data_IF_146201204789
#
_entry.id   IF_146201204789
#
_cell.length_a   1.000
_cell.length_b   1.000
_cell.length_c   1.000
_cell.angle_alpha   90.00
_cell.angle_beta   90.00
_cell.angle_gamma   90.00
#
_symmetry.space_group_name_H-M   'P 1'
#
loop_
_entity.id
_entity.type
_entity.pdbx_description
1 polymer ?
#
# COMPACT_ATOMS: atom_id res chain seq x y z
N UNK A 1 32.34 -1.40 -26.91
CA UNK A 1 31.67 -0.61 -26.30
C UNK A 1 29.93 -0.50 -26.61
N UNK A 2 29.34 -1.25 -25.96
CA UNK A 2 27.54 -1.12 -26.60
C UNK A 2 26.67 0.48 -26.31
N UNK A 3 26.72 0.59 -27.77
CA UNK A 3 25.63 1.64 -27.88
C UNK A 3 24.80 2.01 -26.94
N UNK A 4 25.01 3.33 -26.47
CA UNK A 4 24.18 4.56 -25.17
C UNK A 4 23.14 4.78 -25.47
N UNK A 5 22.42 4.44 -26.66
CA UNK A 5 21.41 5.02 -27.20
C UNK A 5 20.38 3.92 -27.48
N UNK A 6 20.93 2.89 -27.06
CA UNK A 6 19.55 1.62 -27.62
C UNK A 6 18.65 1.42 -27.13
N UNK A 7 17.20 1.13 -27.22
CA UNK A 7 15.94 1.41 -26.90
C UNK A 7 16.02 1.48 -25.16
N UNK A 8 16.45 -0.05 -25.03
CA UNK A 8 16.44 -0.61 -23.68
C UNK A 8 17.19 0.18 -22.66
N UNK A 9 18.07 1.23 -23.44
CA UNK A 9 18.77 2.02 -22.11
C UNK A 9 17.71 3.07 -21.38
N UNK A 10 17.18 3.90 -22.60
CA UNK A 10 15.95 4.90 -22.21
C UNK A 10 15.00 4.03 -21.72
N UNK A 11 14.60 3.45 -21.80
CA UNK A 11 13.20 2.62 -20.91
C UNK A 11 13.65 2.07 -19.52
N UNK A 12 15.22 1.64 -19.52
CA UNK A 12 15.07 1.26 -17.84
C UNK A 12 15.97 2.44 -17.17
N UNK A 13 16.12 3.65 -18.04
CA UNK A 13 16.53 4.60 -17.04
C UNK A 13 15.25 5.35 -16.37
N UNK A 14 14.42 5.30 -17.22
CA UNK A 14 13.07 5.78 -16.94
C UNK A 14 12.19 4.82 -15.94
N UNK A 15 12.06 3.81 -15.87
CA UNK A 15 11.92 2.96 -14.81
C UNK A 15 12.40 2.79 -13.32
N UNK A 16 14.07 2.98 -14.16
CA UNK A 16 14.64 3.56 -12.64
C UNK A 16 14.00 4.49 -11.40
N UNK A 17 13.79 5.73 -12.45
CA UNK A 17 13.74 7.16 -11.55
C UNK A 17 12.06 7.05 -11.18
N UNK A 18 11.68 6.14 -11.82
CA UNK A 18 10.14 5.59 -11.42
C UNK A 18 10.27 4.97 -10.12
N UNK A 19 10.88 4.35 -9.92
CA UNK A 19 11.47 3.21 -8.98
C UNK A 19 11.74 3.39 -7.56
N UNK A 20 12.92 4.48 -7.61
CA UNK A 20 13.19 6.02 -6.82
C UNK A 20 12.39 6.44 -6.32
N UNK A 21 11.34 7.15 -7.01
CA UNK A 21 10.23 8.27 -6.26
C UNK A 21 9.46 7.80 -5.98
N UNK A 22 8.89 5.86 -5.87
CA UNK A 22 7.83 5.55 -5.24
C UNK A 22 8.49 4.55 -4.00
N UNK A 23 10.07 3.97 -3.92
CA UNK A 23 10.41 3.00 -3.09
C UNK A 23 9.86 3.30 -1.58
N UNK A 24 10.29 3.90 -1.33
CA UNK A 24 9.87 4.99 0.19
C UNK A 24 8.46 4.74 0.70
N UNK A 25 7.40 5.16 -0.34
CA UNK A 25 5.95 4.99 -0.13
C UNK A 25 5.47 3.67 -0.19
N UNK A 26 6.22 2.40 -1.12
CA UNK A 26 5.15 1.62 -1.70
C UNK A 26 6.10 0.31 -0.20
N UNK A 27 7.47 0.62 0.00
CA UNK A 27 7.88 -0.01 1.44
C UNK A 27 6.99 0.48 2.82
N UNK A 28 6.74 1.89 2.80
CA UNK A 28 6.02 2.19 3.90
C UNK A 28 4.82 1.30 3.84
N UNK A 29 3.63 1.10 2.82
CA UNK A 29 2.84 0.44 2.61
C UNK A 29 2.66 -0.70 3.12
N UNK A 30 3.20 -1.19 2.30
CA UNK A 30 3.72 -2.61 2.13
C UNK A 30 4.10 -2.84 3.75
N UNK A 31 4.78 -2.12 4.88
CA UNK A 31 5.32 -2.32 6.36
C UNK A 31 4.19 -2.15 7.19
N UNK A 32 2.91 -1.15 6.36
CA UNK A 32 2.08 -0.89 7.45
C UNK A 32 0.93 -1.76 7.72
N UNK A 33 0.67 -2.56 6.15
CA UNK A 33 -0.02 -3.67 5.98
C UNK A 33 -0.09 -4.85 6.42
N UNK A 34 1.17 -5.41 6.09
CA UNK A 34 2.05 -6.76 6.58
C UNK A 34 3.07 -6.74 7.70
N UNK A 35 2.95 -5.99 8.78
CA UNK A 35 4.43 -5.61 9.34
C UNK A 35 5.84 -5.64 8.88
N UNK A 36 6.12 -4.90 9.98
CA UNK A 36 7.94 -4.59 9.27
C UNK A 36 8.52 -6.32 9.08
N UNK A 37 9.61 -6.05 8.24
CA UNK A 37 10.24 -7.51 7.87
C UNK A 37 10.06 -7.94 6.61
N UNK A 38 10.92 -9.35 6.78
CA UNK A 38 11.20 -10.10 5.39
C UNK A 38 9.93 -10.29 4.41
N UNK A 39 8.72 -10.30 4.80
CA UNK A 39 7.46 -9.96 3.79
C UNK A 39 6.91 -9.06 3.77
N UNK A 40 7.41 -7.65 4.11
CA UNK A 40 6.67 -6.41 3.57
C UNK A 40 7.63 -6.35 2.37
N UNK A 41 9.29 -6.54 2.81
CA UNK A 41 10.27 -6.20 1.80
C UNK A 41 10.05 -6.81 0.70
N UNK A 42 9.97 -8.40 0.57
CA UNK A 42 9.52 -9.39 -0.24
C UNK A 42 8.49 -8.89 -1.37
N UNK A 43 7.04 -8.38 -0.36
CA UNK A 43 6.17 -7.99 -1.36
C UNK A 43 6.78 -6.49 -2.33
N UNK A 44 7.05 -5.62 -1.15
CA UNK A 44 7.72 -4.49 -2.13
C UNK A 44 8.42 -4.55 -3.43
N UNK A 45 9.28 -5.30 -3.41
CA UNK A 45 10.59 -6.14 -4.38
C UNK A 45 9.49 -6.42 -5.61
N UNK A 46 8.44 -7.80 -5.03
CA UNK A 46 7.53 -8.10 -6.19
C UNK A 46 6.42 -7.03 -6.68
N UNK A 47 5.79 -5.99 -6.22
CA UNK A 47 5.28 -4.89 -6.82
C UNK A 47 6.37 -4.03 -8.05
N UNK A 48 7.48 -4.00 -7.48
CA UNK A 48 7.80 -3.42 -8.92
C UNK A 48 8.49 -4.42 -9.77
N UNK A 49 8.46 -5.46 -9.56
CA UNK A 49 9.06 -6.92 -10.33
C UNK A 49 7.84 -6.36 -11.48
N UNK A 50 6.52 -6.38 -10.63
CA UNK A 50 4.84 -6.11 -11.69
C UNK A 50 4.93 -5.88 -12.44
N UNK A 51 5.25 -4.10 -11.89
CA UNK A 51 5.21 -2.79 -12.59
C UNK A 51 6.68 -2.66 -14.02
N UNK A 52 7.59 -3.84 -13.45
CA UNK A 52 9.01 -3.49 -14.27
C UNK A 52 7.96 -4.25 -15.91
N UNK A 53 7.27 -5.55 -15.41
CA UNK A 53 6.65 -6.54 -16.38
C UNK A 53 5.71 -5.86 -17.43
N UNK A 54 5.03 -5.39 -16.62
CA UNK A 54 3.59 -4.33 -17.15
C UNK A 54 4.46 -3.29 -18.03
N UNK A 55 5.38 -2.07 -17.82
CA UNK A 55 6.61 -1.25 -17.84
C UNK A 55 7.44 -2.09 -19.18
N UNK A 56 7.87 -3.30 -19.51
CA UNK A 56 8.30 -3.79 -20.65
C UNK A 56 7.22 -4.09 -22.12
N UNK A 57 5.83 -4.48 -21.57
CA UNK A 57 4.77 -4.59 -22.55
C UNK A 57 4.00 -3.35 -22.91
N UNK A 58 5.10 -1.83 -22.68
CA UNK A 58 4.17 -0.88 -23.01
C UNK A 58 2.48 -0.53 -22.48
N UNK A 59 1.95 -1.29 -22.02
CA UNK A 59 0.81 -1.31 -21.07
C UNK A 59 0.98 0.08 -20.22
N UNK A 60 1.74 0.47 -19.81
CA UNK A 60 2.51 1.57 -18.74
C UNK A 60 2.71 2.88 -18.59
N UNK A 61 2.01 3.67 -18.57
CA UNK A 61 1.83 5.45 -18.89
C UNK A 61 2.43 5.49 -17.29
N UNK A 62 3.51 6.40 -17.42
CA UNK A 62 3.86 7.18 -16.13
C UNK A 62 2.95 8.26 -15.88
N UNK A 63 2.21 7.89 -14.59
CA UNK A 63 2.02 9.20 -14.00
C UNK A 63 2.15 9.50 -12.83
N UNK A 64 1.82 11.37 -13.00
CA UNK A 64 2.81 11.97 -11.97
C UNK A 64 2.44 11.48 -10.24
N UNK A 65 1.30 10.94 -9.86
CA UNK A 65 1.19 10.24 -9.20
C UNK A 65 1.42 8.78 -9.51
N UNK A 66 2.05 7.84 -8.62
CA UNK A 66 2.03 6.18 -9.50
C UNK A 66 0.82 5.61 -8.71
N UNK A 67 -0.51 5.75 -9.28
CA UNK A 67 -1.53 5.26 -8.94
C UNK A 67 -1.29 3.69 -9.13
N UNK A 68 -0.65 3.35 -9.73
CA UNK A 68 -0.18 1.92 -10.23
C UNK A 68 0.30 1.26 -9.79
N UNK A 69 1.62 2.02 -8.87
CA UNK A 69 2.11 1.00 -7.71
C UNK A 69 1.65 1.28 -6.58
N UNK A 70 0.73 2.07 -5.90
CA UNK A 70 -0.67 2.11 -4.60
C UNK A 70 -1.28 0.38 -4.76
N UNK A 71 -2.05 0.41 -6.48
CA UNK A 71 -2.87 -0.85 -6.56
C UNK A 71 -2.33 -1.93 -6.52
N UNK A 72 -1.02 -1.92 -7.23
CA UNK A 72 -0.43 -2.94 -7.52
C UNK A 72 -0.03 -3.74 -6.00
N UNK A 73 0.81 -2.35 -5.38
CA UNK A 73 1.22 -3.15 -4.34
C UNK A 73 0.13 -3.17 -3.07
N UNK A 74 -0.82 -2.47 -3.07
CA UNK A 74 -2.13 -3.11 -2.03
C UNK A 74 -2.57 -4.84 -2.71
N UNK A 75 -2.53 -5.35 -4.11
CA UNK A 75 -2.78 -6.18 -4.65
C UNK A 75 -2.10 -7.40 -4.17
N UNK A 76 -0.54 -7.18 -4.11
CA UNK A 76 0.39 -7.78 -3.46
C UNK A 76 0.55 -7.97 -2.09
N UNK A 77 -0.01 -6.86 -0.95
CA UNK A 77 0.26 -7.04 -0.02
C UNK A 77 -1.28 -8.34 0.11
N UNK A 78 -2.38 -8.27 -0.53
CA UNK A 78 -3.27 -9.00 -0.28
C UNK A 78 -3.22 -10.30 -0.68
N UNK A 79 -2.72 -10.77 -1.70
CA UNK A 79 -1.97 -12.00 -1.59
C UNK A 79 -1.04 -12.61 -0.29
N UNK A 80 -0.16 -11.86 -0.34
CA UNK A 80 0.86 -12.24 0.88
C UNK A 80 0.02 -12.29 2.48
N UNK A 81 -1.16 -11.32 2.44
CA UNK A 81 -1.59 -11.57 3.54
C UNK A 81 -2.88 -12.82 3.60
N UNK A 82 -3.22 -13.26 2.10
CA UNK A 82 -4.08 -14.58 2.32
C UNK A 82 -3.01 -15.85 2.48
N UNK A 83 -2.07 -15.80 2.14
CA UNK A 83 -0.50 -16.46 2.30
C UNK A 83 -0.35 -16.79 3.28
N UNK A 84 -0.30 -15.50 4.35
CA UNK A 84 0.10 -15.69 5.76
C UNK A 84 -0.91 -15.80 7.12
N UNK A 85 -2.33 -15.92 6.25
CA UNK A 85 -3.59 -15.88 7.57
C UNK A 85 -3.57 -14.82 8.09
N UNK A 86 -2.81 -13.53 7.90
CA UNK A 86 -3.10 -12.40 8.21
C UNK A 86 -4.66 -11.44 8.63
N UNK A 87 -5.33 -12.07 7.58
CA UNK A 87 -6.55 -10.75 7.37
C UNK A 87 -7.12 -10.64 8.63
N UNK A 88 -7.00 -11.01 10.00
CA UNK A 88 -7.66 -11.23 11.29
C UNK A 88 -7.24 -10.32 12.30
N UNK A 89 -5.72 -10.04 11.93
CA UNK A 89 -4.81 -9.84 13.39
C UNK A 89 -5.59 -8.18 14.09
N UNK A 90 -6.30 -7.43 13.51
CA UNK A 90 -6.59 -6.21 14.42
C UNK A 90 -8.28 -6.21 14.36
N UNK A 91 -8.98 -7.00 14.64
CA UNK A 91 -10.20 -6.91 14.54
C UNK A 91 -10.99 -6.26 13.39
N UNK A 92 -10.38 -5.50 12.41
CA UNK A 92 -10.95 -4.84 10.99
C UNK A 92 -10.87 -5.24 10.22
N UNK A 93 -12.16 -5.79 8.90
CA UNK A 93 -11.72 -6.10 7.94
C UNK A 93 -10.62 -5.70 6.86
N UNK A 94 -9.91 -6.36 5.93
CA UNK A 94 -9.02 -6.42 5.12
C UNK A 94 -9.10 -4.67 4.57
N UNK A 95 -10.15 -4.70 4.40
CA UNK A 95 -10.68 -3.74 3.06
C UNK A 95 -10.38 -2.63 3.87
N UNK A 96 -11.13 -2.40 5.23
CA UNK A 96 -11.77 -1.71 6.09
C UNK A 96 -9.59 -0.70 6.74
N UNK A 97 -8.91 -2.31 6.91
CA UNK A 97 -7.32 -1.71 7.44
C UNK A 97 -6.91 -1.19 5.86
N UNK A 98 -6.81 -1.49 4.72
CA UNK A 98 -6.31 -0.35 4.14
C UNK A 98 -7.07 0.82 4.15
N UNK A 99 -8.45 1.37 4.02
CA UNK A 99 -8.53 2.70 4.54
C UNK A 99 -7.72 3.29 5.34
N UNK A 100 -7.78 2.83 6.37
CA UNK A 100 -7.20 3.03 7.51
C UNK A 100 -5.78 3.23 7.55
N UNK A 101 -5.02 2.40 6.59
CA UNK A 101 -3.58 2.68 6.56
C UNK A 101 -3.06 3.93 5.77
N UNK A 102 -3.60 4.02 4.03
CA UNK A 102 -4.10 4.90 3.32
C UNK A 102 -4.49 6.27 3.71
N UNK A 103 -5.09 6.63 5.06
CA UNK A 103 -5.83 7.65 5.31
C UNK A 103 -4.74 7.90 6.53
N UNK A 104 -4.56 7.26 7.68
CA UNK A 104 -4.14 7.80 9.08
C UNK A 104 -2.69 7.05 8.61
N UNK A 105 -1.74 6.15 8.17
CA UNK A 105 -0.77 6.20 8.12
C UNK A 105 0.06 6.82 6.61
N UNK A 106 -0.74 6.50 5.68
CA UNK A 106 0.40 6.61 4.72
C UNK A 106 -0.28 8.70 3.97
N UNK A 107 -1.44 9.18 4.96
CA UNK A 107 -1.90 10.45 5.22
C UNK A 107 -2.55 11.01 3.56
N UNK A 108 -2.83 9.88 3.04
CA UNK A 108 -3.54 10.45 1.69
C UNK A 108 -4.31 11.49 1.48
N UNK A 109 -4.53 12.44 0.47
CA UNK A 109 -5.82 13.16 0.48
C UNK A 109 -6.96 12.08 0.00
N UNK A 110 -7.93 12.58 0.56
CA UNK A 110 -9.58 11.43 0.17
C UNK A 110 -10.03 11.36 -1.56
N UNK A 111 -9.09 12.48 -2.42
CA UNK A 111 -9.45 12.35 -3.88
C UNK A 111 -8.60 10.86 -4.26
N UNK A 112 -7.59 11.29 -3.82
CA UNK A 112 -6.24 10.25 -4.17
C UNK A 112 -6.40 8.77 -3.85
N UNK A 113 -7.15 8.91 -2.47
CA UNK A 113 -7.25 7.24 -2.13
C UNK A 113 -8.48 6.93 -3.08
N UNK A 114 -9.71 8.04 -3.29
CA UNK A 114 -10.82 7.49 -4.14
C UNK A 114 -10.22 6.85 -5.68
N UNK A 115 -9.13 7.19 -5.85
CA UNK A 115 -8.67 7.12 -7.54
C UNK A 115 -7.80 5.63 -7.51
N UNK A 116 -6.63 5.55 -5.89
CA UNK A 116 -6.42 4.38 -5.58
C UNK A 116 -6.74 3.02 -5.64
N UNK A 117 -8.57 3.18 -5.03
CA UNK A 117 -9.41 2.23 -4.48
C UNK A 117 -11.01 2.00 -5.45
N UNK A 118 -10.54 3.07 -6.95
CA UNK A 118 -11.97 3.11 -7.02
C UNK A 118 -12.86 3.73 -6.63
N UNK A 119 -13.54 3.86 -5.64
CA UNK A 119 -14.12 4.20 -4.71
C UNK A 119 -15.06 5.33 -4.81
N UNK A 120 -16.18 5.93 -5.01
CA UNK A 120 -16.47 6.74 -4.69
C UNK A 120 -16.03 7.74 -3.10
N UNK A 121 -16.04 9.35 -3.29
CA UNK A 121 -15.46 10.14 -1.84
C UNK A 121 -16.74 10.12 -1.04
N UNK A 122 -18.10 9.33 -1.51
CA UNK A 122 -19.05 9.46 -0.07
C UNK A 122 -18.95 7.60 -0.05
N UNK A 123 -18.74 7.17 -0.39
CA UNK A 123 -18.11 5.83 0.31
C UNK A 123 -17.50 5.97 1.35
N UNK A 124 -16.37 6.49 0.13
CA UNK A 124 -15.26 6.69 1.39
C UNK A 124 -15.25 7.30 3.02
N UNK A 125 -15.95 8.40 2.77
CA UNK A 125 -16.12 8.74 3.55
C UNK A 125 -17.00 7.88 4.99
N UNK A 126 -18.05 7.01 4.63
CA UNK A 126 -18.52 6.29 5.02
C UNK A 126 -17.73 4.96 5.99
N UNK A 127 -17.08 5.03 4.81
CA UNK A 127 -16.35 3.31 5.33
C UNK A 127 -14.89 4.12 6.41
N UNK A 128 -14.77 5.24 6.06
CA UNK A 128 -13.91 5.90 7.29
C UNK A 128 -14.16 6.00 8.46
N UNK A 129 -15.62 6.39 8.44
CA UNK A 129 -16.76 6.60 9.85
C UNK A 129 -16.83 5.75 10.50
N UNK A 130 -17.04 4.53 9.34
CA UNK A 130 -16.89 2.94 10.47
C UNK A 130 -16.19 2.70 11.06
N UNK A 131 -14.75 2.67 10.13
CA UNK A 131 -13.38 2.72 10.83
C UNK A 131 -13.00 3.27 11.81
N UNK A 132 -13.12 4.94 11.99
CA UNK A 132 -13.33 5.04 13.19
C UNK A 132 -13.91 4.78 14.12
N UNK A 133 -15.31 4.39 14.24
CA UNK A 133 -15.89 3.80 15.20
C UNK A 133 -15.76 2.67 15.68
N UNK A 134 -15.21 1.55 14.80
CA UNK A 134 -14.60 0.05 15.51
C UNK A 134 -13.36 0.60 16.21
N UNK A 135 -12.34 1.44 15.59
CA UNK A 135 -10.98 1.63 16.32
C UNK A 135 -11.63 2.68 18.04
N UNK A 136 -11.89 3.24 17.88
CA UNK A 136 -12.97 3.90 19.63
C UNK A 136 -13.49 2.45 20.47
N UNK A 137 -14.32 1.46 19.76
CA UNK A 137 -14.09 0.29 20.24
C UNK A 137 -13.21 -0.49 21.00
N UNK A 138 -12.04 -0.33 20.14
CA UNK A 138 -11.17 -1.12 20.02
C UNK A 138 -10.56 -0.49 21.60
N UNK A 139 -10.27 0.43 21.55
CA UNK A 139 -9.42 1.75 22.02
C UNK A 139 -10.29 1.28 24.24
N UNK A 140 -11.69 1.24 23.47
CA UNK A 140 -12.60 1.18 25.41
C UNK A 140 -12.60 -0.28 25.75
N UNK A 141 -12.07 -1.69 24.60
CA UNK A 141 -12.01 -2.59 24.96
C UNK A 141 -10.70 -3.53 25.45
N UNK A 142 -9.68 -2.27 25.48
CA UNK A 142 -8.60 -2.70 26.29
C UNK A 142 -8.23 -2.08 27.30
N UNK A 143 -8.58 -3.40 28.18
CA UNK A 143 -8.75 -3.25 29.42
C UNK A 143 -7.12 -2.22 30.16
N UNK A 144 -7.31 -1.52 31.04
CA UNK A 144 -6.19 -0.70 31.55
C UNK A 144 -5.20 -1.58 32.47
N UNK A 145 -4.55 -1.83 31.58
CA UNK A 145 -2.98 -3.04 31.77
C UNK A 145 -2.80 -1.91 33.42
N UNK A 146 -3.18 -2.39 34.42
CA UNK A 146 -2.59 -2.15 35.53
C UNK A 146 -2.32 -0.85 36.30
N UNK A 147 -3.41 -0.59 36.63
CA UNK A 147 -3.35 0.29 37.94
C UNK A 147 -3.79 -0.46 39.25
N UNK A 148 -3.10 -1.19 39.46
CA UNK A 148 -2.79 -1.97 40.73
C UNK A 148 -0.92 -1.89 41.31
N UNK A 149 -0.78 -1.47 41.63
CA UNK A 149 -0.70 -0.83 43.85
C UNK A 149 0.57 -2.30 44.01
N UNK A 150 1.81 -1.99 44.12
CA UNK A 150 2.43 -1.82 45.51
C UNK A 150 3.61 -0.77 45.53
#
# INVERSE_FOLDING_TARGET
MPDPLSPGWTAASGFAEYVQKNTGNIYALTSLLLGEGAVAEKTAMKTFTELYTRYLHDDFIPQPFSLDAYRECIQQCSRAAEECSLFVSNGLAWEDQIVQVLWYGMLLPLPAISTILEQSVPVLKTRLRHVREQMCRLETLRPEANLFVV
#
